data_IF_365681212177
#
_entry.id   IF_365681212177
#
_cell.length_a   1.000
_cell.length_b   1.000
_cell.length_c   1.000
_cell.angle_alpha   90.00
_cell.angle_beta   90.00
_cell.angle_gamma   90.00
#
_symmetry.space_group_name_H-M   'P 1'
#
loop_
_entity.id
_entity.type
_entity.pdbx_description
1 polymer ?
#
# COMPACT_ATOMS: atom_id res chain seq x y z
N UNK A 1 -11.46 23.22 -68.52
CA UNK A 1 -11.59 23.52 -66.71
C UNK A 1 -11.73 22.21 -66.70
N UNK A 2 -12.37 21.28 -66.74
CA UNK A 2 -12.91 20.28 -66.14
C UNK A 2 -11.93 18.69 -65.39
N UNK A 3 -10.83 18.62 -66.19
CA UNK A 3 -9.70 18.12 -65.61
C UNK A 3 -8.82 18.44 -64.17
N UNK A 4 -9.07 19.80 -64.06
CA UNK A 4 -8.35 20.28 -62.54
C UNK A 4 -9.14 20.72 -61.70
N UNK A 5 -10.54 20.38 -61.97
CA UNK A 5 -11.68 20.44 -60.35
C UNK A 5 -11.45 18.79 -59.81
N UNK A 6 -11.25 17.83 -61.13
CA UNK A 6 -10.97 16.33 -61.00
C UNK A 6 -10.08 15.83 -59.99
N UNK A 7 -8.85 16.29 -60.45
CA UNK A 7 -7.51 16.56 -59.48
C UNK A 7 -7.94 16.66 -57.97
N UNK A 8 -8.61 18.00 -58.00
CA UNK A 8 -8.72 18.64 -56.82
C UNK A 8 -9.48 18.03 -55.55
N UNK A 9 -10.72 17.44 -55.86
CA UNK A 9 -11.10 16.90 -55.42
C UNK A 9 -11.14 15.51 -54.86
N UNK A 10 -9.81 14.39 -55.80
CA UNK A 10 -9.15 13.25 -55.64
C UNK A 10 -8.31 13.26 -54.41
N UNK A 11 -7.55 14.76 -54.60
CA UNK A 11 -6.51 15.23 -53.81
C UNK A 11 -7.05 15.36 -52.29
N UNK A 12 -8.29 16.09 -51.76
CA UNK A 12 -8.96 16.25 -50.88
C UNK A 12 -9.04 14.87 -49.87
N UNK A 13 -9.49 14.00 -50.92
CA UNK A 13 -10.64 12.63 -50.45
C UNK A 13 -9.52 11.92 -50.49
N UNK A 14 -8.09 12.53 -50.66
CA UNK A 14 -6.61 10.85 -50.20
C UNK A 14 -6.13 11.89 -49.09
N UNK A 15 -6.36 12.97 -49.49
CA UNK A 15 -5.91 14.06 -47.60
C UNK A 15 -6.80 13.92 -46.17
N UNK A 16 -7.94 14.07 -46.61
CA UNK A 16 -9.00 13.50 -45.56
C UNK A 16 -8.93 11.79 -45.00
N UNK A 17 -8.82 10.79 -45.94
CA UNK A 17 -8.36 9.81 -45.79
C UNK A 17 -7.29 9.19 -44.87
N UNK A 18 -6.07 10.07 -45.22
CA UNK A 18 -4.86 9.91 -44.73
C UNK A 18 -4.95 10.69 -43.07
N UNK A 19 -5.87 12.19 -42.94
CA UNK A 19 -6.20 12.86 -41.82
C UNK A 19 -6.91 11.40 -40.89
N UNK A 20 -7.99 11.18 -41.69
CA UNK A 20 -8.90 9.76 -40.30
C UNK A 20 -8.09 8.65 -40.05
N UNK A 21 -6.95 8.63 -40.64
CA UNK A 21 -6.06 7.22 -40.61
C UNK A 21 -4.92 7.69 -39.48
N UNK A 22 -4.30 8.68 -39.84
CA UNK A 22 -3.31 9.49 -39.03
C UNK A 22 -3.57 9.75 -37.56
N UNK A 23 -4.79 10.41 -37.61
CA UNK A 23 -5.41 11.38 -36.61
C UNK A 23 -5.86 10.35 -35.39
N UNK A 24 -6.36 8.94 -35.61
CA UNK A 24 -6.67 7.99 -34.53
C UNK A 24 -5.40 7.11 -34.14
N UNK A 25 -4.25 7.39 -34.79
CA UNK A 25 -3.34 6.48 -34.48
C UNK A 25 -2.60 7.25 -33.51
N UNK A 26 -2.19 8.56 -33.61
CA UNK A 26 -1.35 9.72 -32.68
C UNK A 26 -2.20 9.63 -31.64
N UNK A 27 -3.51 9.64 -31.41
CA UNK A 27 -3.94 9.95 -30.17
C UNK A 27 -4.39 8.43 -29.48
N UNK A 28 -3.93 7.69 -29.79
CA UNK A 28 -3.81 5.76 -29.31
C UNK A 28 -2.27 5.92 -28.68
N UNK A 29 -1.04 6.74 -29.21
CA UNK A 29 0.41 6.61 -29.25
C UNK A 29 0.29 7.90 -28.09
N UNK A 30 -0.56 8.80 -27.91
CA UNK A 30 -0.86 9.88 -27.00
C UNK A 30 -1.47 9.37 -25.49
N UNK A 31 -2.75 8.46 -25.58
CA UNK A 31 -3.11 7.91 -24.30
C UNK A 31 -2.06 6.99 -24.42
N UNK A 32 -1.32 6.16 -24.62
CA UNK A 32 -0.40 4.83 -24.36
C UNK A 32 0.70 5.84 -23.91
N UNK A 33 1.27 6.83 -24.10
CA UNK A 33 2.19 7.55 -23.25
C UNK A 33 1.51 8.13 -21.82
N UNK A 34 0.72 8.81 -22.29
CA UNK A 34 0.02 9.33 -20.88
C UNK A 34 -0.38 8.42 -19.52
N UNK A 35 -0.41 7.24 -20.52
CA UNK A 35 -1.09 6.21 -19.15
C UNK A 35 0.42 5.39 -18.58
N UNK A 36 1.35 5.53 -19.43
CA UNK A 36 2.87 5.15 -19.63
C UNK A 36 3.55 6.13 -18.44
N UNK A 37 3.58 7.36 -18.49
CA UNK A 37 4.08 8.43 -17.85
C UNK A 37 3.04 8.48 -16.48
N UNK A 38 1.80 8.28 -16.13
CA UNK A 38 0.56 8.20 -14.94
C UNK A 38 1.20 6.83 -14.34
N UNK A 39 1.44 5.67 -14.91
CA UNK A 39 1.66 4.32 -14.38
C UNK A 39 3.25 4.83 -13.56
N UNK A 40 4.27 5.46 -14.57
CA UNK A 40 5.65 5.63 -14.01
C UNK A 40 5.52 6.58 -12.67
N UNK A 41 4.57 7.57 -12.58
CA UNK A 41 4.62 8.61 -12.03
C UNK A 41 4.16 8.09 -10.38
N UNK A 42 3.12 7.20 -10.54
CA UNK A 42 2.33 6.50 -9.49
C UNK A 42 3.65 5.57 -9.17
N UNK A 43 4.34 4.86 -9.77
CA UNK A 43 5.13 3.95 -9.53
C UNK A 43 6.63 4.80 -8.58
N UNK A 44 6.98 5.87 -9.40
CA UNK A 44 8.36 6.59 -8.21
C UNK A 44 7.43 7.67 -7.58
N UNK A 45 6.34 7.87 -7.28
CA UNK A 45 5.85 8.31 -5.75
C UNK A 45 5.81 7.08 -4.44
N UNK A 46 5.50 6.06 -5.24
CA UNK A 46 5.01 4.77 -4.63
C UNK A 46 6.32 4.87 -3.57
N UNK A 47 7.34 4.25 -4.41
CA UNK A 47 8.89 3.78 -4.05
C UNK A 47 9.24 5.37 -3.25
N UNK A 48 8.84 6.78 -3.18
CA UNK A 48 9.46 7.44 -2.77
C UNK A 48 8.16 7.59 -1.29
N UNK A 49 6.94 6.91 -1.07
CA UNK A 49 6.85 7.18 0.04
C UNK A 49 6.84 5.83 0.66
N UNK A 50 6.88 4.66 -0.04
CA UNK A 50 7.33 3.57 0.56
C UNK A 50 8.91 4.19 1.32
N UNK A 51 10.26 4.24 0.42
CA UNK A 51 11.63 4.64 0.61
C UNK A 51 11.30 6.05 1.72
N UNK A 52 10.93 7.11 1.75
CA UNK A 52 10.58 8.32 2.40
C UNK A 52 9.74 7.87 4.04
N UNK A 53 8.79 6.82 4.24
CA UNK A 53 8.74 6.50 5.14
C UNK A 53 9.80 5.69 6.33
N UNK A 54 10.32 4.80 5.52
CA UNK A 54 11.35 4.03 6.27
C UNK A 54 12.41 4.64 6.52
N UNK A 55 13.24 5.61 6.30
CA UNK A 55 13.67 6.69 6.04
C UNK A 55 13.56 7.67 7.08
N UNK A 56 12.84 8.13 7.32
CA UNK A 56 12.01 8.61 8.47
C UNK A 56 12.40 8.31 9.89
N UNK A 57 11.71 6.91 9.84
CA UNK A 57 12.14 6.08 11.26
C UNK A 57 13.80 5.65 11.41
N UNK A 58 14.68 6.14 10.34
CA UNK A 58 16.04 6.18 10.32
C UNK A 58 16.76 7.29 11.01
N UNK A 59 15.98 8.39 10.74
CA UNK A 59 16.44 10.48 11.01
C UNK A 59 16.03 10.34 12.71
N UNK A 60 15.40 9.35 13.38
CA UNK A 60 15.86 10.05 15.23
C UNK A 60 16.29 9.84 15.95
N UNK A 61 17.78 9.92 15.85
CA UNK A 61 18.82 9.73 16.38
C UNK A 61 19.08 11.15 16.56
N UNK A 62 18.37 12.09 17.50
CA UNK A 62 18.35 13.27 17.81
C UNK A 62 17.27 14.27 19.17
N UNK A 63 16.74 13.23 19.66
CA UNK A 63 16.02 14.07 20.97
C UNK A 63 16.25 13.28 22.38
N UNK A 64 16.99 13.25 23.23
CA UNK A 64 16.87 12.41 24.31
C UNK A 64 16.52 12.58 25.36
N UNK A 65 16.11 11.76 26.42
CA UNK A 65 15.33 12.20 27.77
C UNK A 65 15.07 11.09 28.46
N UNK A 66 16.14 10.53 29.20
CA UNK A 66 15.67 9.25 29.99
C UNK A 66 14.77 9.21 31.70
N UNK A 67 13.73 9.08 31.25
CA UNK A 67 13.35 8.52 32.62
C UNK A 67 13.25 7.07 32.92
N UNK A 68 13.74 6.37 33.58
CA UNK A 68 13.59 4.44 33.93
C UNK A 68 12.40 4.57 35.28
N UNK A 69 11.29 4.59 35.00
CA UNK A 69 10.47 4.08 35.82
C UNK A 69 10.62 1.90 35.83
N UNK A 70 11.50 1.93 37.22
CA UNK A 70 11.52 -0.06 37.39
C UNK A 70 10.12 -0.43 37.89
N UNK A 71 9.51 -0.77 37.16
CA UNK A 71 8.92 -2.05 37.65
C UNK A 71 8.98 -3.27 37.27
N UNK A 72 9.15 -4.41 38.13
CA UNK A 72 9.86 -5.60 38.47
C UNK A 72 8.83 -6.83 37.58
N UNK A 73 9.71 -7.73 36.76
CA UNK A 73 9.36 -8.83 36.36
C UNK A 73 8.89 -9.03 35.21
N UNK A 74 9.06 -8.23 34.38
CA UNK A 74 8.48 -8.31 32.83
C UNK A 74 9.80 -7.65 31.98
N UNK A 75 9.74 -8.27 30.56
CA UNK A 75 10.89 -7.45 29.57
C UNK A 75 10.52 -5.74 30.23
N UNK A 76 10.73 -5.10 30.42
CA UNK A 76 11.42 -3.29 30.38
C UNK A 76 10.86 -3.49 29.15
N UNK A 77 9.87 -2.65 28.83
CA UNK A 77 9.05 -2.48 27.57
C UNK A 77 8.83 -0.98 27.64
N UNK A 78 9.86 -0.69 27.61
CA UNK A 78 10.24 0.93 27.08
C UNK A 78 8.96 1.44 25.74
N UNK A 79 7.82 1.28 26.14
CA UNK A 79 6.72 2.52 24.71
C UNK A 79 7.26 3.85 24.84
N UNK A 80 7.72 4.67 25.06
CA UNK A 80 8.83 5.35 24.91
C UNK A 80 9.88 5.47 23.95
N UNK A 81 10.44 4.22 24.01
CA UNK A 81 11.59 3.86 23.30
C UNK A 81 10.88 3.41 21.57
N UNK A 82 10.67 4.79 20.71
CA UNK A 82 9.66 4.45 19.15
C UNK A 82 11.00 3.80 18.72
N UNK A 83 12.38 3.89 19.03
CA UNK A 83 13.51 2.98 18.16
C UNK A 83 13.33 1.45 17.97
N UNK A 84 12.54 0.66 18.74
CA UNK A 84 12.03 -0.69 18.84
C UNK A 84 10.11 -0.78 18.97
N UNK A 85 10.04 -1.18 17.59
CA UNK A 85 8.68 -1.21 18.06
C UNK A 85 7.51 -2.59 18.00
N UNK A 86 6.65 -2.46 19.34
CA UNK A 86 6.42 -3.31 19.95
C UNK A 86 5.48 -4.02 19.02
N UNK A 87 5.73 -5.55 19.71
CA UNK A 87 4.56 -6.85 19.27
C UNK A 87 2.81 -6.05 19.22
N UNK A 88 1.85 -6.74 18.85
CA UNK A 88 0.78 -6.54 19.07
C UNK A 88 0.40 -7.11 20.72
N UNK A 89 1.36 -8.36 21.20
CA UNK A 89 0.87 -8.89 22.43
C UNK A 89 1.74 -7.79 23.42
N UNK A 90 2.56 -7.42 22.89
CA UNK A 90 3.86 -5.78 23.96
C UNK A 90 2.83 -4.93 23.79
N UNK A 91 2.01 -4.56 23.46
CA UNK A 91 1.18 -3.22 23.44
C UNK A 91 0.34 -3.65 24.24
N UNK A 92 -0.68 -4.62 23.68
CA UNK A 92 -1.61 -4.88 24.43
C UNK A 92 -1.55 -5.27 26.52
N UNK A 93 0.00 -5.79 26.41
CA UNK A 93 0.33 -5.91 27.93
C UNK A 93 0.51 -4.83 28.60
N UNK A 94 0.90 -4.01 27.49
CA UNK A 94 1.59 -2.14 27.94
C UNK A 94 -0.48 -1.60 28.29
N UNK A 95 -0.83 -1.47 27.43
CA UNK A 95 -2.67 -0.97 27.55
C UNK A 95 -2.88 -2.01 28.88
N UNK A 96 -2.92 -3.26 29.00
CA UNK A 96 -3.40 -3.71 30.00
C UNK A 96 -3.14 -3.47 32.03
N UNK A 97 -1.35 -3.18 31.97
CA UNK A 97 -0.68 -2.34 32.67
C UNK A 97 -1.12 -1.34 33.00
N UNK A 98 -1.55 -0.28 32.44
CA UNK A 98 -1.89 1.24 32.48
C UNK A 98 -2.68 1.67 33.46
N UNK A 99 -2.53 1.88 34.48
CA UNK A 99 -3.61 2.28 35.62
C UNK A 99 -4.02 3.91 35.52
N UNK A 100 -3.27 4.89 34.97
CA UNK A 100 -3.37 6.21 34.72
C UNK A 100 -3.58 6.19 33.53
N UNK A 101 -3.50 7.23 33.15
CA UNK A 101 -3.75 8.52 31.85
C UNK A 101 -2.33 9.01 31.77
N UNK A 102 -1.43 8.44 30.81
CA UNK A 102 0.14 9.18 30.84
C UNK A 102 0.30 10.63 30.51
N UNK A 103 1.13 11.14 30.51
CA UNK A 103 1.14 12.63 29.93
C UNK A 103 1.08 12.71 28.49
N UNK A 104 0.87 13.68 27.85
CA UNK A 104 0.43 13.43 26.35
C UNK A 104 1.60 13.42 25.62
N UNK A 105 2.73 13.93 25.94
CA UNK A 105 3.78 13.38 24.95
C UNK A 105 3.71 11.94 24.87
N UNK A 106 3.82 11.07 26.32
CA UNK A 106 3.82 9.06 26.40
C UNK A 106 3.02 9.20 25.63
N UNK A 107 1.61 9.71 25.86
CA UNK A 107 0.31 8.86 24.68
C UNK A 107 0.23 9.54 23.81
N UNK A 108 1.00 10.08 22.84
CA UNK A 108 1.32 10.40 21.53
C UNK A 108 2.52 9.31 21.02
N UNK A 109 3.40 8.88 22.04
CA UNK A 109 4.26 7.65 21.67
C UNK A 109 3.18 6.84 21.55
N UNK A 110 2.64 6.30 22.68
CA UNK A 110 1.63 4.96 22.43
C UNK A 110 1.15 4.98 21.41
N UNK A 111 0.34 5.54 21.05
CA UNK A 111 -0.36 5.80 19.96
C UNK A 111 -0.12 5.66 18.56
N UNK A 112 1.77 6.14 18.67
CA UNK A 112 2.25 6.15 17.52
C UNK A 112 2.81 4.46 17.20
N UNK A 113 2.92 3.95 18.71
CA UNK A 113 3.28 2.46 18.09
C UNK A 113 2.04 1.73 18.38
N UNK A 114 1.00 1.70 18.49
CA UNK A 114 -0.46 1.23 18.18
C UNK A 114 -0.44 1.22 16.72
N UNK A 115 -0.15 2.68 15.83
CA UNK A 115 0.13 2.82 14.35
C UNK A 115 0.94 1.59 14.13
N UNK A 116 1.86 1.72 14.45
CA UNK A 116 3.34 0.88 14.09
C UNK A 116 2.69 -0.56 14.00
N UNK A 117 2.21 -0.92 14.56
CA UNK A 117 1.44 -2.38 15.17
C UNK A 117 0.28 -2.77 14.38
N UNK A 118 -0.97 -1.34 14.48
CA UNK A 118 -2.00 -2.13 13.29
C UNK A 118 -1.49 -2.13 12.11
N UNK A 119 -0.96 -1.38 11.19
CA UNK A 119 -0.53 -1.26 10.16
C UNK A 119 1.12 -2.39 9.52
N UNK A 120 1.48 -2.78 10.57
CA UNK A 120 2.22 -4.00 10.35
C UNK A 120 1.72 -5.11 8.98
N UNK A 121 2.68 -5.42 8.18
CA UNK A 121 1.57 -6.60 7.18
C UNK A 121 3.17 -7.05 6.50
N UNK A 122 3.94 -7.16 6.86
CA UNK A 122 5.36 -7.88 6.05
C UNK A 122 5.11 -9.29 6.36
N UNK A 123 4.39 -9.81 7.25
CA UNK A 123 4.28 -11.65 7.35
C UNK A 123 3.29 -11.56 6.00
N UNK A 124 2.03 -10.76 6.36
CA UNK A 124 1.05 -11.04 5.12
C UNK A 124 1.63 -10.98 3.55
N UNK A 125 2.54 -9.90 3.90
CA UNK A 125 3.38 -9.83 2.28
C UNK A 125 3.99 -10.80 1.88
N UNK A 126 4.88 -11.45 2.22
CA UNK A 126 5.15 -12.26 2.41
C UNK A 126 4.81 -14.09 1.96
N UNK A 127 3.92 -13.86 2.63
CA UNK A 127 2.83 -15.24 2.27
C UNK A 127 2.48 -14.75 0.92
N UNK A 128 1.90 -13.40 0.77
CA UNK A 128 1.17 -13.55 -0.78
C UNK A 128 1.84 -13.77 -1.78
N UNK A 129 3.40 -12.88 -1.31
CA UNK A 129 4.15 -13.48 -2.35
C UNK A 129 4.66 -14.59 -3.15
N UNK A 130 4.99 -15.39 -1.45
CA UNK A 130 5.29 -16.52 -2.07
C UNK A 130 4.51 -17.64 -2.85
N UNK A 131 2.88 -17.32 -2.81
CA UNK A 131 1.79 -17.94 -3.95
C UNK A 131 2.14 -17.49 -5.10
N UNK A 132 2.78 -16.02 -5.68
CA UNK A 132 2.72 -15.90 -7.15
C UNK A 132 4.37 -15.89 -7.15
N UNK A 133 5.25 -16.03 -6.64
CA UNK A 133 6.42 -15.75 -6.72
C UNK A 133 6.81 -17.42 -7.89
N UNK A 134 6.70 -18.58 -8.10
CA UNK A 134 6.85 -19.16 -8.61
C UNK A 134 6.20 -18.90 -10.04
N UNK A 135 5.13 -18.53 -10.54
CA UNK A 135 4.80 -17.80 -11.54
C UNK A 135 5.68 -16.78 -12.24
N UNK A 136 6.04 -15.76 -11.16
CA UNK A 136 7.12 -14.48 -11.57
C UNK A 136 8.36 -15.16 -12.08
N UNK A 137 8.65 -15.70 -11.47
CA UNK A 137 10.09 -16.65 -11.93
C UNK A 137 10.24 -17.21 -13.11
N UNK A 138 9.17 -17.66 -13.37
CA UNK A 138 8.61 -19.14 -14.56
C UNK A 138 9.14 -18.32 -15.93
N UNK A 139 8.93 -16.68 -16.05
CA UNK A 139 8.45 -16.19 -17.25
C UNK A 139 9.70 -14.76 -17.25
N UNK A 140 10.48 -14.72 -16.37
CA UNK A 140 12.03 -13.80 -16.67
C UNK A 140 12.56 -14.29 -18.11
N UNK A 141 12.41 -15.49 -18.21
CA UNK A 141 12.54 -16.26 -19.49
C UNK A 141 12.50 -15.95 -21.12
N UNK A 142 11.05 -15.42 -21.23
CA UNK A 142 10.58 -15.60 -22.01
C UNK A 142 9.56 -14.31 -22.41
N UNK A 143 10.49 -13.41 -23.33
CA UNK A 143 9.81 -12.04 -23.99
C UNK A 143 8.61 -12.43 -24.73
N UNK A 144 6.98 -12.51 -24.10
CA UNK A 144 6.43 -11.51 -24.36
C UNK A 144 4.66 -11.82 -24.12
N UNK A 145 4.54 -12.55 -23.12
CA UNK A 145 2.96 -12.56 -22.49
C UNK A 145 2.92 -12.14 -21.03
N UNK A 146 3.58 -11.67 -19.77
CA UNK A 146 3.22 -12.19 -18.49
C UNK A 146 3.45 -10.43 -17.90
N UNK A 147 3.24 -9.22 -18.66
CA UNK A 147 3.46 -7.97 -18.37
C UNK A 147 2.00 -8.22 -16.73
N UNK A 148 0.63 -8.85 -17.01
CA UNK A 148 0.12 -8.90 -16.13
C UNK A 148 0.38 -9.84 -14.51
N UNK A 149 0.79 -10.22 -14.48
CA UNK A 149 1.51 -11.13 -13.20
C UNK A 149 2.03 -10.04 -12.52
N UNK A 150 2.86 -9.42 -13.08
CA UNK A 150 3.79 -8.80 -11.96
C UNK A 150 2.73 -7.28 -12.42
N UNK A 151 2.01 -6.30 -12.49
CA UNK A 151 1.30 -5.47 -12.69
C UNK A 151 -0.06 -6.16 -11.40
N UNK A 152 0.02 -7.19 -11.53
CA UNK A 152 -1.17 -7.84 -10.55
C UNK A 152 -1.03 -8.23 -8.99
N UNK A 153 0.37 -8.36 -8.80
CA UNK A 153 1.68 -8.27 -7.41
C UNK A 153 1.78 -6.67 -7.42
N UNK A 154 2.38 -5.99 -8.24
CA UNK A 154 2.11 -4.23 -7.83
C UNK A 154 0.67 -3.73 -7.49
N UNK A 155 -0.61 -4.01 -8.32
CA UNK A 155 -1.62 -3.35 -8.01
C UNK A 155 -2.12 -4.24 -6.54
N UNK A 156 -1.94 -5.25 -6.07
CA UNK A 156 -1.65 -5.93 -4.59
C UNK A 156 -1.33 -5.07 -3.80
N UNK A 157 -0.05 -4.42 -3.88
CA UNK A 157 0.97 -3.70 -3.02
C UNK A 157 0.38 -2.41 -3.15
N UNK A 158 -0.25 -2.21 -4.30
CA UNK A 158 -0.80 -0.31 -4.12
C UNK A 158 -2.24 -0.51 -3.51
N UNK A 159 -3.13 -1.77 -3.37
CA UNK A 159 -4.11 -1.42 -3.16
C UNK A 159 -4.13 -2.04 -1.24
N UNK A 160 -3.10 -2.89 -1.16
CA UNK A 160 -2.85 -2.57 0.58
C UNK A 160 -2.66 -1.42 1.55
N UNK A 161 -1.67 -0.88 0.18
CA UNK A 161 -1.12 0.36 1.09
C UNK A 161 -2.13 1.55 1.38
N UNK A 162 -2.78 1.68 0.16
CA UNK A 162 -3.69 2.71 0.29
C UNK A 162 -4.46 2.29 0.84
N UNK A 163 -5.70 0.97 1.45
CA UNK A 163 -6.35 1.23 2.48
C UNK A 163 -5.58 1.19 4.08
N UNK A 164 -4.61 0.89 4.20
CA UNK A 164 -4.39 0.72 5.38
C UNK A 164 -3.77 2.38 5.82
N UNK A 165 -3.01 3.06 4.61
CA UNK A 165 -2.98 4.91 4.62
C UNK A 165 -4.46 5.42 4.88
N UNK A 166 -5.27 5.07 4.30
CA UNK A 166 -6.74 5.26 4.44
C UNK A 166 -7.36 5.26 6.18
N UNK A 167 -7.02 4.55 6.91
CA UNK A 167 -7.14 3.99 8.04
C UNK A 167 -6.33 4.82 8.97
N UNK A 168 -5.31 4.49 8.90
CA UNK A 168 -4.60 5.40 9.63
C UNK A 168 -4.59 7.17 9.90
N UNK A 169 -5.00 7.99 8.50
CA UNK A 169 -5.75 9.27 8.48
C UNK A 169 -7.04 9.48 9.08
N UNK A 170 -8.03 8.10 9.02
CA UNK A 170 -8.96 8.48 9.45
C UNK A 170 -8.87 8.01 11.09
N UNK A 171 -8.13 7.20 11.61
CA UNK A 171 -8.07 6.81 13.05
C UNK A 171 -7.11 7.74 13.83
N UNK A 172 -6.04 8.37 12.98
CA UNK A 172 -5.18 9.52 13.41
C UNK A 172 -6.37 11.11 13.97
N UNK A 173 -7.36 11.28 12.60
CA UNK A 173 -8.11 12.33 13.05
C UNK A 173 -9.00 12.18 14.19
N UNK A 174 -9.51 10.49 14.50
CA UNK A 174 -10.86 10.28 15.35
C UNK A 174 -9.72 10.56 16.67
N UNK A 175 -8.71 10.12 16.69
CA UNK A 175 -7.80 10.30 18.11
C UNK A 175 -7.53 12.03 18.28
N UNK A 176 -7.17 12.46 17.32
CA UNK A 176 -7.06 14.43 17.49
C UNK A 176 -8.56 14.50 18.30
N UNK A 177 -9.53 14.41 17.82
CA UNK A 177 -11.03 14.80 18.27
C UNK A 177 -11.21 14.19 19.97
N UNK A 178 -10.37 12.65 19.96
CA UNK A 178 -11.17 12.52 21.17
C UNK A 178 -9.76 13.20 22.20
N UNK A 179 -9.00 13.50 22.17
CA UNK A 179 -8.16 14.18 23.01
C UNK A 179 -8.34 15.90 23.45
N UNK A 180 -9.11 16.36 22.31
CA UNK A 180 -9.57 17.39 22.65
C UNK A 180 -10.92 17.37 23.64
N UNK A 181 -11.35 16.33 24.07
CA UNK A 181 -12.44 16.13 25.05
C UNK A 181 -12.04 15.45 26.43
N UNK A 182 -11.25 16.21 26.67
CA UNK A 182 -10.34 15.42 28.21
C UNK A 182 -10.36 13.79 28.52
N UNK A 183 -10.14 13.14 27.30
CA UNK A 183 -10.18 11.61 27.28
C UNK A 183 -9.85 11.04 29.03
N UNK A 184 -10.84 10.00 29.17
CA UNK A 184 -10.34 8.78 30.26
C UNK A 184 -9.43 7.84 29.87
N UNK A 185 -8.72 6.91 30.72
CA UNK A 185 -8.15 5.76 30.19
C UNK A 185 -8.48 4.89 29.07
N UNK A 186 -9.75 4.83 29.70
CA UNK A 186 -10.74 3.58 29.01
C UNK A 186 -10.64 3.92 27.66
N UNK A 187 -11.27 5.29 27.38
CA UNK A 187 -11.59 5.82 25.98
C UNK A 187 -10.27 6.18 25.24
N UNK A 188 -9.32 6.14 25.80
CA UNK A 188 -8.04 5.84 25.64
C UNK A 188 -7.84 4.34 25.07
N UNK A 189 -7.75 3.20 25.95
CA UNK A 189 -7.52 1.81 25.28
C UNK A 189 -8.74 1.24 24.13
N UNK A 190 -9.99 1.60 24.35
CA UNK A 190 -10.77 1.32 23.99
C UNK A 190 -10.91 2.01 22.37
N UNK A 191 -9.96 2.98 21.97
CA UNK A 191 -10.10 3.83 21.14
C UNK A 191 -8.56 2.85 19.96
N UNK A 192 -7.54 2.90 20.69
CA UNK A 192 -6.19 1.97 20.48
C UNK A 192 -6.83 0.36 19.96
N UNK A 193 -7.71 -0.50 20.87
CA UNK A 193 -8.19 -1.85 21.20
C UNK A 193 -8.90 -2.13 19.39
N UNK A 194 -10.01 -0.47 19.24
CA UNK A 194 -10.85 -0.57 18.07
C UNK A 194 -10.01 -0.21 16.68
N UNK A 195 -8.92 0.49 16.75
CA UNK A 195 -7.99 1.00 15.87
C UNK A 195 -7.31 -0.21 15.04
N UNK A 196 -6.57 -1.34 16.09
CA UNK A 196 -5.69 -2.61 15.90
C UNK A 196 -6.50 -3.83 15.30
N UNK A 197 -8.36 -3.80 16.02
CA UNK A 197 -9.18 -4.86 15.53
C UNK A 197 -9.93 -4.29 14.02
N UNK A 198 -9.64 -3.30 13.94
CA UNK A 198 -10.19 -2.58 12.44
C UNK A 198 -8.78 -3.02 11.69
N UNK A 199 -7.65 -2.55 11.47
CA UNK A 199 -6.43 -2.86 10.94
C UNK A 199 -6.24 -4.11 10.86
N UNK A 200 -6.34 -5.00 11.31
CA UNK A 200 -6.34 -6.62 11.22
C UNK A 200 -7.43 -7.13 10.72
N UNK A 201 -8.82 -6.88 10.55
CA UNK A 201 -10.07 -7.02 10.08
C UNK A 201 -9.67 -6.51 8.03
N UNK A 202 -9.44 -5.15 8.06
CA UNK A 202 -8.99 -4.80 6.81
C UNK A 202 -8.20 -5.61 6.06
N UNK A 203 -6.56 -5.91 6.94
CA UNK A 203 -5.61 -6.64 6.36
C UNK A 203 -6.23 -7.76 6.09
N UNK A 204 -6.90 -8.76 6.55
CA UNK A 204 -7.43 -10.21 6.36
C UNK A 204 -8.64 -10.77 5.28
N UNK A 205 -9.34 -9.21 5.10
CA UNK A 205 -10.01 -9.45 3.75
C UNK A 205 -8.91 -8.74 2.79
N UNK A 206 -8.01 -8.06 2.48
CA UNK A 206 -6.95 -7.78 1.55
C UNK A 206 -6.36 -9.01 1.34
N UNK A 207 -5.90 -10.11 2.23
CA UNK A 207 -4.89 -11.34 2.19
C UNK A 207 -6.74 -12.06 1.79
N UNK A 208 -7.17 -12.33 1.58
CA UNK A 208 -8.47 -13.27 0.97
C UNK A 208 -8.21 -13.17 -0.61
N UNK A 209 -8.82 -11.62 -0.30
CA UNK A 209 -8.89 -10.75 -2.10
C UNK A 209 -7.83 -11.48 -2.54
N UNK A 210 -6.45 -11.12 -2.08
CA UNK A 210 -5.42 -11.57 -3.25
C UNK A 210 -4.97 -13.04 -3.16
N UNK A 211 -5.04 -13.24 -2.13
CA UNK A 211 -4.68 -14.75 -2.18
C UNK A 211 -5.66 -15.85 -3.05
N UNK A 212 -6.92 -15.57 -3.33
CA UNK A 212 -7.81 -15.77 -4.23
C UNK A 212 -7.57 -15.65 -5.59
N UNK A 213 -7.14 -14.48 -5.81
CA UNK A 213 -6.44 -13.88 -6.79
C UNK A 213 -5.37 -14.73 -7.51
N UNK A 214 -4.40 -14.64 -6.73
CA UNK A 214 -2.98 -15.52 -7.27
C UNK A 214 -3.96 -17.01 -7.15
N UNK A 215 -3.74 -17.59 -6.38
CA UNK A 215 -4.50 -18.80 -6.94
C UNK A 215 -5.19 -18.98 -8.09
N UNK A 216 -6.01 -18.21 -8.32
CA UNK A 216 -6.86 -18.34 -9.84
C UNK A 216 -5.84 -18.00 -11.29
N UNK A 217 -4.79 -17.52 -11.10
CA UNK A 217 -3.50 -16.67 -11.98
C UNK A 217 -3.19 -18.61 -12.04
N UNK A 218 -2.81 -18.83 -10.70
CA UNK A 218 -1.76 -19.92 -10.78
C UNK A 218 -3.05 -21.28 -11.61
N UNK A 219 -4.24 -21.33 -11.58
CA UNK A 219 -5.07 -22.73 -11.91
C UNK A 219 -5.70 -22.15 -13.55
N UNK A 220 -5.36 -21.20 -13.64
CA UNK A 220 -5.82 -20.93 -15.22
C UNK A 220 -4.36 -20.53 -16.12
N UNK A 221 -3.85 -20.40 -15.65
CA UNK A 221 -2.12 -20.78 -16.49
C UNK A 221 -1.66 -22.50 -16.46
N UNK A 222 -2.15 -23.01 -15.11
CA UNK A 222 -1.50 -24.57 -15.42
C UNK A 222 -3.07 -25.28 -16.25
N UNK A 223 -3.91 -24.90 -16.36
CA UNK A 223 -4.84 -25.41 -17.48
C UNK A 223 -4.68 -24.96 -18.91
N UNK A 224 -3.32 -23.52 -19.17
CA UNK A 224 -3.55 -23.46 -20.48
C UNK A 224 -2.10 -24.47 -20.95
N UNK A 225 -1.37 -24.63 -19.59
CA UNK A 225 -0.19 -25.18 -20.61
C UNK A 225 0.01 -26.79 -20.57
N UNK A 226 -1.23 -27.11 -20.11
CA UNK A 226 -1.76 -28.68 -20.25
C UNK A 226 -2.52 -28.99 -21.88
N UNK A 227 -3.03 -27.72 -22.62
CA UNK A 227 -3.76 -27.40 -23.36
C UNK A 227 -2.81 -27.74 -24.85
N UNK A 228 -1.85 -27.16 -24.51
CA UNK A 228 -0.38 -27.09 -26.11
C UNK A 228 -0.06 -28.47 -26.01
N UNK A 229 -0.18 -29.51 -26.14
CA UNK A 229 -0.09 -30.54 -27.05
C UNK A 229 -0.28 -30.94 -28.68
#
# INVERSE_FOLDING_TARGET
MEGNMRKNKNFSKKLNYVLCIVVPIVLILIINIVDGIRHHDISRRMENIIYSRHLSEFKKDKYGGLRKRKNTNTKNLDYNNISDQLTKEELYEVLKNMNELPPENELMNLWHQSLSVGKHMNEMLTELKSIIQPYLDKYESEYDDDLRSEATWVQCLVDIGENLLDMELRYNNEFKRLLNKEPTLDNIKDHIYSCILAFDETKQDLYKKYKELFERIIDNKGLRSSFNF
#
